data_IF_760541132292
#
_entry.id   IF_760541132292
#
_cell.length_a   1.000
_cell.length_b   1.000
_cell.length_c   1.000
_cell.angle_alpha   90.00
_cell.angle_beta   90.00
_cell.angle_gamma   90.00
#
_symmetry.space_group_name_H-M   'P 1'
#
loop_
_entity.id
_entity.type
_entity.pdbx_description
1 polymer ?
#
# COMPACT_ATOMS: atom_id res chain seq x y z
N UNK A 1 49.54 48.36 -38.53
CA UNK A 1 48.46 47.04 -38.82
C UNK A 1 48.18 46.25 -38.33
N UNK A 2 49.35 45.57 -38.53
CA UNK A 2 49.09 43.93 -37.74
C UNK A 2 48.96 44.30 -36.60
N UNK A 3 49.25 44.78 -35.46
CA UNK A 3 49.15 45.23 -34.05
C UNK A 3 47.39 45.69 -33.93
N UNK A 4 46.59 46.06 -34.73
CA UNK A 4 45.51 46.75 -34.38
C UNK A 4 44.84 45.61 -34.78
N UNK A 5 44.79 44.59 -35.59
CA UNK A 5 44.39 43.17 -36.77
C UNK A 5 44.24 42.28 -35.35
N UNK A 6 45.22 42.29 -34.77
CA UNK A 6 45.57 40.86 -33.94
C UNK A 6 44.92 41.62 -32.36
N UNK A 7 44.96 42.65 -32.50
CA UNK A 7 44.19 43.28 -31.01
C UNK A 7 42.78 43.17 -31.37
N UNK A 8 41.73 43.48 -32.36
CA UNK A 8 40.75 42.90 -32.76
C UNK A 8 40.70 41.60 -32.32
N UNK A 9 40.96 40.71 -33.04
CA UNK A 9 40.67 38.93 -33.20
C UNK A 9 41.02 38.61 -31.72
N UNK A 10 41.66 39.63 -30.86
CA UNK A 10 42.36 38.97 -29.72
C UNK A 10 40.74 39.51 -28.73
N UNK A 11 40.30 40.72 -29.07
CA UNK A 11 38.76 41.27 -28.34
C UNK A 11 37.73 40.25 -28.37
N UNK A 12 37.37 39.94 -29.72
CA UNK A 12 36.63 38.87 -30.67
C UNK A 12 36.34 37.98 -30.09
N UNK A 13 37.87 37.29 -29.70
CA UNK A 13 37.81 35.74 -28.50
C UNK A 13 37.29 36.01 -27.25
N UNK A 14 37.74 37.55 -26.71
CA UNK A 14 37.19 37.35 -25.22
C UNK A 14 35.70 37.39 -25.44
N UNK A 15 34.96 38.26 -26.67
CA UNK A 15 33.90 38.57 -26.31
C UNK A 15 33.03 37.26 -26.56
N UNK A 16 33.66 36.12 -27.71
CA UNK A 16 33.07 35.20 -27.74
C UNK A 16 33.34 33.81 -26.03
N UNK A 17 34.65 34.06 -26.00
CA UNK A 17 33.91 33.38 -24.05
C UNK A 17 33.47 33.34 -23.17
N UNK A 18 32.98 35.40 -23.23
CA UNK A 18 32.40 35.54 -22.41
C UNK A 18 30.29 34.93 -22.84
N UNK A 19 30.53 35.13 -24.07
CA UNK A 19 29.43 34.83 -24.56
C UNK A 19 28.68 33.43 -24.22
N UNK A 20 29.65 32.18 -24.37
CA UNK A 20 29.71 31.17 -24.32
C UNK A 20 29.46 30.88 -22.34
N UNK A 21 30.23 31.68 -21.87
CA UNK A 21 30.47 31.53 -20.23
C UNK A 21 28.92 31.99 -19.91
N UNK A 22 28.54 32.86 -20.55
CA UNK A 22 27.12 33.63 -19.98
C UNK A 22 25.83 32.06 -20.28
N UNK A 23 26.69 31.90 -21.61
CA UNK A 23 25.29 31.21 -21.94
C UNK A 23 25.45 29.60 -21.10
N UNK A 24 26.54 28.97 -21.04
CA UNK A 24 26.93 27.80 -19.95
C UNK A 24 26.28 28.26 -18.57
N UNK A 25 26.58 29.46 -18.18
CA UNK A 25 25.98 29.94 -16.66
C UNK A 25 24.54 29.91 -16.84
N UNK A 26 23.83 30.32 -17.95
CA UNK A 26 22.17 30.34 -17.62
C UNK A 26 21.83 29.33 -17.79
N UNK A 27 22.54 28.11 -18.62
CA UNK A 27 21.81 26.95 -18.76
C UNK A 27 22.07 26.04 -17.97
N UNK A 28 22.76 26.19 -16.77
CA UNK A 28 23.47 25.44 -15.52
C UNK A 28 22.82 26.04 -14.30
N UNK A 29 21.86 27.22 -14.35
CA UNK A 29 20.94 27.77 -13.51
C UNK A 29 19.83 27.33 -13.85
N UNK A 30 19.81 27.17 -15.06
CA UNK A 30 18.19 26.74 -15.50
C UNK A 30 17.40 25.04 -14.67
N UNK A 31 19.31 24.53 -15.76
CA UNK A 31 19.15 22.91 -15.04
C UNK A 31 19.36 22.73 -13.36
N UNK A 32 19.72 23.52 -12.68
CA UNK A 32 19.61 23.44 -11.09
C UNK A 32 18.45 23.75 -10.78
N UNK A 33 17.91 25.14 -11.25
CA UNK A 33 16.22 24.95 -11.07
C UNK A 33 15.59 23.64 -11.43
N UNK A 34 15.67 23.44 -12.30
CA UNK A 34 14.62 22.33 -12.84
C UNK A 34 15.21 20.73 -11.71
N UNK A 35 16.23 20.39 -11.52
CA UNK A 35 16.59 19.97 -10.29
C UNK A 35 16.31 19.72 -9.03
N UNK A 36 15.94 21.00 -8.46
CA UNK A 36 15.11 21.58 -7.41
C UNK A 36 13.75 21.12 -7.15
N UNK A 37 13.75 21.48 -8.71
CA UNK A 37 11.57 21.38 -8.97
C UNK A 37 11.39 20.01 -8.59
N UNK A 38 12.17 19.25 -9.66
CA UNK A 38 12.20 17.84 -9.56
C UNK A 38 12.50 16.43 -8.06
N UNK A 39 12.92 17.63 -7.59
CA UNK A 39 13.75 16.84 -6.25
C UNK A 39 12.59 17.67 -4.94
N UNK A 40 11.93 18.08 -5.33
CA UNK A 40 10.32 18.81 -4.21
C UNK A 40 9.29 17.99 -4.69
N UNK A 41 9.41 17.99 -5.50
CA UNK A 41 8.24 16.92 -6.37
C UNK A 41 8.50 15.62 -5.65
N UNK A 42 9.48 14.82 -5.68
CA UNK A 42 10.38 13.76 -5.29
C UNK A 42 9.71 13.87 -3.93
N UNK A 43 10.52 14.30 -3.49
CA UNK A 43 9.97 14.71 -1.64
C UNK A 43 8.22 14.61 -1.24
N UNK A 44 7.68 14.86 -1.86
CA UNK A 44 6.26 15.06 -1.76
C UNK A 44 5.77 13.78 -2.24
N UNK A 45 6.11 13.23 -3.42
CA UNK A 45 5.86 12.03 -3.61
C UNK A 45 6.17 10.77 -2.77
N UNK A 46 7.14 10.90 -2.17
CA UNK A 46 7.91 10.02 -0.89
C UNK A 46 7.06 10.09 0.54
N UNK A 47 6.35 11.30 1.03
CA UNK A 47 6.15 11.72 2.07
C UNK A 47 4.34 11.06 1.56
N UNK A 48 3.61 11.52 0.76
CA UNK A 48 2.35 10.93 0.33
C UNK A 48 2.48 8.76 0.09
N UNK A 49 3.12 8.46 -0.25
CA UNK A 49 3.47 7.08 -0.28
C UNK A 49 3.48 6.75 1.17
N UNK A 50 4.89 7.57 1.73
CA UNK A 50 5.12 6.58 3.36
C UNK A 50 3.46 7.33 4.26
N UNK A 51 2.89 7.73 3.77
CA UNK A 51 1.25 8.25 4.81
C UNK A 51 0.36 6.98 4.23
N UNK A 52 0.50 6.94 3.04
CA UNK A 52 -0.35 5.70 2.57
C UNK A 52 -0.08 4.11 2.92
N UNK A 53 1.39 4.24 2.82
CA UNK A 53 2.00 2.77 3.40
C UNK A 53 1.44 2.79 4.92
N UNK A 54 1.31 3.58 5.54
CA UNK A 54 1.07 3.73 6.87
C UNK A 54 -0.56 3.60 7.41
N UNK A 55 -1.65 4.15 6.23
CA UNK A 55 -2.69 3.94 6.20
C UNK A 55 -3.16 2.36 5.62
N UNK A 56 -2.28 1.50 5.11
CA UNK A 56 -2.42 0.44 4.53
C UNK A 56 -2.04 -0.57 5.34
N UNK A 57 -0.76 -0.13 6.53
CA UNK A 57 -0.36 -1.24 7.74
C UNK A 57 -1.78 -1.25 8.61
N UNK A 58 -1.94 -0.09 8.95
CA UNK A 58 -3.36 -0.20 10.13
C UNK A 58 -4.63 -0.75 9.51
N UNK A 59 -5.14 -0.23 8.04
CA UNK A 59 -6.06 -1.20 7.59
C UNK A 59 -5.53 -3.02 8.30
N UNK A 60 -4.72 -3.35 6.96
CA UNK A 60 -4.07 -4.40 7.13
C UNK A 60 -4.00 -5.40 8.62
N UNK A 61 -3.25 -4.49 9.90
CA UNK A 61 -3.75 -4.92 11.16
C UNK A 61 -5.23 -4.78 11.37
N UNK A 62 -5.76 -4.26 11.16
CA UNK A 62 -7.29 -4.18 11.61
C UNK A 62 -8.22 -5.20 10.93
N UNK A 63 -7.56 -5.29 9.93
CA UNK A 63 -8.48 -7.01 9.28
C UNK A 63 -8.05 -7.72 9.27
N UNK A 64 -6.64 -8.13 9.89
CA UNK A 64 -6.02 -9.39 10.29
C UNK A 64 -6.85 -9.77 11.64
N UNK A 65 -7.07 -8.53 12.80
CA UNK A 65 -7.73 -8.81 13.84
C UNK A 65 -9.07 -9.11 13.91
N UNK A 66 -9.66 -8.71 12.76
CA UNK A 66 -11.05 -8.73 12.51
C UNK A 66 -11.32 -10.75 11.99
N UNK A 67 -10.54 -10.80 11.13
CA UNK A 67 -10.66 -11.85 10.45
C UNK A 67 -10.32 -12.96 11.39
N UNK A 68 -9.12 -13.09 12.45
CA UNK A 68 -8.96 -13.62 13.58
C UNK A 68 -10.03 -13.78 14.28
N UNK A 69 -11.13 -12.86 14.80
CA UNK A 69 -12.48 -12.45 15.23
C UNK A 69 -13.37 -13.74 14.87
N UNK A 70 -13.40 -12.97 13.50
CA UNK A 70 -14.61 -14.07 12.61
C UNK A 70 -14.53 -15.19 12.93
N UNK A 71 -13.06 -15.67 12.61
CA UNK A 71 -12.95 -17.18 12.72
C UNK A 71 -13.13 -18.09 14.27
N UNK A 72 -12.58 -17.03 15.13
CA UNK A 72 -13.36 -17.48 16.55
C UNK A 72 -15.14 -17.62 16.27
N UNK A 73 -16.01 -16.64 16.13
CA UNK A 73 -17.20 -16.71 16.09
C UNK A 73 -17.41 -18.18 14.87
N UNK A 74 -17.16 -18.09 13.77
CA UNK A 74 -17.18 -19.14 12.92
C UNK A 74 -17.27 -20.46 13.85
N UNK A 75 -15.90 -20.68 14.32
CA UNK A 75 -15.72 -21.86 15.23
C UNK A 75 -16.76 -22.22 16.45
N UNK A 76 -17.23 -21.21 16.85
CA UNK A 76 -18.02 -21.45 18.31
C UNK A 76 -19.71 -21.56 17.25
N UNK A 77 -20.02 -20.84 16.55
CA UNK A 77 -20.96 -21.55 15.81
C UNK A 77 -21.22 -23.05 15.21
N UNK A 78 -19.85 -23.24 14.50
CA UNK A 78 -19.84 -24.86 14.67
C UNK A 78 -19.92 -25.69 15.61
N UNK A 79 -19.23 -25.25 16.76
CA UNK A 79 -19.75 -26.26 17.63
C UNK A 79 -21.08 -26.46 18.21
N UNK A 80 -21.11 -25.28 18.32
CA UNK A 80 -22.87 -25.09 18.43
C UNK A 80 -24.00 -25.75 17.65
N UNK A 81 -23.42 -25.52 16.49
CA UNK A 81 -24.27 -26.27 16.00
C UNK A 81 -23.94 -27.99 15.88
N UNK A 82 -22.89 -28.49 15.92
CA UNK A 82 -22.98 -29.54 16.61
C UNK A 82 -23.34 -30.58 17.59
N UNK A 83 -23.22 -29.43 18.83
CA UNK A 83 -23.80 -29.96 19.59
C UNK A 83 -25.29 -30.23 19.32
N UNK A 84 -25.85 -29.07 18.71
CA UNK A 84 -27.12 -28.78 18.40
C UNK A 84 -27.40 -30.55 17.73
N UNK A 85 -27.02 -30.60 16.51
CA UNK A 85 -27.50 -32.05 16.16
C UNK A 85 -27.05 -33.51 16.99
N UNK A 86 -26.03 -33.36 17.68
CA UNK A 86 -26.02 -34.42 18.62
C UNK A 86 -27.19 -34.61 19.76
N UNK A 87 -27.71 -32.93 20.14
CA UNK A 87 -29.15 -33.39 20.90
C UNK A 87 -30.07 -33.83 19.96
N UNK A 88 -30.38 -33.55 19.19
CA UNK A 88 -31.43 -34.24 17.76
C UNK A 88 -31.17 -35.47 17.71
N UNK A 89 -30.03 -35.97 17.52
CA UNK A 89 -29.66 -37.42 17.59
C UNK A 89 -30.11 -38.22 18.69
N UNK A 90 -29.88 -37.73 19.84
CA UNK A 90 -30.15 -38.04 21.55
C UNK A 90 -32.08 -38.54 21.31
N UNK A 91 -32.33 -37.42 21.20
CA UNK A 91 -33.93 -37.19 21.02
C UNK A 91 -34.30 -38.13 20.58
N UNK A 92 -34.09 -38.09 19.09
CA UNK A 92 -34.67 -38.85 17.83
C UNK A 92 -34.65 -40.53 18.40
N UNK A 93 -33.47 -40.76 19.23
CA UNK A 93 -33.28 -41.97 19.69
C UNK A 93 -33.96 -42.38 20.83
N UNK A 94 -33.93 -41.54 21.77
CA UNK A 94 -35.00 -41.69 22.72
C UNK A 94 -36.76 -41.80 22.51
N UNK A 95 -37.33 -41.43 21.88
CA UNK A 95 -38.45 -41.25 21.11
C UNK A 95 -38.65 -42.43 20.30
N UNK A 96 -37.22 -42.70 19.18
CA UNK A 96 -37.69 -44.97 18.55
C UNK A 96 -37.88 -45.60 19.65
N UNK A 97 -36.52 -45.53 21.22
CA UNK A 97 -36.52 -46.08 22.20
C UNK A 97 -37.92 -46.15 22.66
N UNK A 98 -38.82 -45.25 23.22
CA UNK A 98 -40.04 -45.42 23.92
C UNK A 98 -41.42 -45.97 22.96
N UNK A 99 -41.39 -45.27 21.84
CA UNK A 99 -42.20 -46.12 20.73
C UNK A 99 -41.93 -47.21 20.49
N UNK A 100 -40.77 -48.51 20.62
CA UNK A 100 -40.77 -49.46 21.01
C UNK A 100 -41.10 -50.21 22.03
N UNK A 101 -40.79 -49.61 23.46
CA UNK A 101 -41.30 -50.12 24.46
C UNK A 101 -42.85 -49.91 24.33
N UNK A 102 -43.32 -48.69 24.08
CA UNK A 102 -45.04 -48.76 23.64
C UNK A 102 -45.59 -50.03 23.33
N UNK A 103 -44.84 -50.10 21.99
CA UNK A 103 -45.24 -51.14 20.73
C UNK A 103 -45.09 -52.49 21.76
N UNK A 104 -44.83 -52.72 22.76
CA UNK A 104 -44.54 -54.03 23.64
C UNK A 104 -45.43 -54.10 24.43
N UNK A 105 -45.88 -53.03 24.71
CA UNK A 105 -47.10 -53.43 26.42
C UNK A 105 -48.23 -52.96 25.27
N UNK A 106 -48.21 -53.06 24.39
CA UNK A 106 -49.83 -53.48 23.36
C UNK A 106 -49.94 -54.68 22.72
N UNK A 107 -48.70 -55.14 22.96
CA UNK A 107 -49.09 -56.91 22.14
C UNK A 107 -49.31 -57.48 23.56
#
# INVERSE_FOLDING_TARGET
MSNLEQKEKFLNKLIDKLNNLTSTYSQSSYETEKIKTEKNALLRQKLEIDKKNQELKREHEYLKKKIASLQVEVNKKSLEEDKFNHDIEELSQETENLVSEIEKWQT
#
